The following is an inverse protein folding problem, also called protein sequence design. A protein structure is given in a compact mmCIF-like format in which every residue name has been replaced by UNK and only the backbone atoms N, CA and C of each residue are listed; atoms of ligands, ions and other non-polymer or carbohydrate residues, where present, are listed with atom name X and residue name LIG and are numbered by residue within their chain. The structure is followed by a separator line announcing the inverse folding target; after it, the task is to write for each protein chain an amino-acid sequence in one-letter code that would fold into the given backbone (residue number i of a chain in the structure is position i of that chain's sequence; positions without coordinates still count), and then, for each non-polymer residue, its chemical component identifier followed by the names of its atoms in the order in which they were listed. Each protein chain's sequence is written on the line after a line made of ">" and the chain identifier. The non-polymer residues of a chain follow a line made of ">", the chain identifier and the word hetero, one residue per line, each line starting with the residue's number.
data_IF_574362048023
#
_entry.id   IF_574362048023
#
_cell.length_a   1.000
_cell.length_b   1.000
_cell.length_c   1.000
_cell.angle_alpha   90.00
_cell.angle_beta   90.00
_cell.angle_gamma   90.00
#
_symmetry.space_group_name_H-M   'P 1'
#
loop_
_entity.id
_entity.type
_entity.pdbx_description
1 polymer ?
#
# COMPACT_ATOMS: atom_id res chain seq x y z
N UNK A 1 -3.65 12.29 4.27
CA UNK A 1 -3.01 12.82 2.47
C UNK A 1 -3.18 13.78 2.65
N UNK A 2 -4.15 14.68 2.89
CA UNK A 2 -4.37 15.90 3.03
C UNK A 2 -3.27 16.88 3.87
N UNK A 3 -3.15 16.80 4.99
CA UNK A 3 -2.16 17.31 5.87
C UNK A 3 -0.77 16.96 5.29
N UNK A 4 -0.40 15.80 5.27
CA UNK A 4 0.67 15.44 4.62
C UNK A 4 1.14 16.44 3.16
N UNK A 5 0.30 16.62 2.68
CA UNK A 5 -0.03 17.82 0.74
C UNK A 5 0.31 19.63 1.15
N UNK A 6 -0.34 19.21 2.27
CA UNK A 6 -0.64 20.97 2.32
C UNK A 6 1.00 21.58 3.68
N UNK A 7 1.31 19.87 4.32
CA UNK A 7 3.22 20.39 4.98
C UNK A 7 3.87 20.39 3.84
N UNK A 8 3.62 19.35 2.98
CA UNK A 8 4.70 19.18 1.50
C UNK A 8 5.01 20.92 0.70
N UNK A 9 3.86 21.13 1.09
CA UNK A 9 3.64 22.43 -0.39
C UNK A 9 4.49 24.20 0.77
N UNK A 10 3.91 24.02 2.18
CA UNK A 10 4.66 24.90 2.67
C UNK A 10 5.73 24.35 2.97
N UNK A 11 6.15 23.31 2.94
CA UNK A 11 8.03 23.05 2.42
C UNK A 11 8.45 23.27 1.58
N UNK A 12 8.22 24.07 0.77
CA UNK A 12 8.48 24.44 -0.71
C UNK A 12 8.76 23.14 -1.91
N UNK A 13 8.11 22.33 -1.61
CA UNK A 13 8.37 20.86 -2.53
C UNK A 13 7.09 21.21 -3.31
N UNK A 14 6.91 20.48 -4.56
CA UNK A 14 6.09 20.27 -5.27
C UNK A 14 5.01 19.63 -4.88
N UNK A 15 3.65 20.29 -5.33
CA UNK A 15 2.64 19.44 -5.04
C UNK A 15 2.01 17.93 -5.59
N UNK A 16 1.91 17.14 -5.24
CA UNK A 16 1.45 16.01 -5.99
C UNK A 16 -0.56 15.82 -5.14
N UNK A 17 -0.79 15.61 -6.17
CA UNK A 17 -2.69 15.42 -6.67
C UNK A 17 -2.81 14.66 -5.81
N UNK A 18 -4.05 14.73 -4.75
CA UNK A 18 -4.59 14.21 -3.71
C UNK A 18 -6.29 14.35 -4.03
N UNK A 19 -7.06 13.49 -4.63
CA UNK A 19 -8.62 13.49 -5.14
C UNK A 19 -9.00 12.13 -3.63
N UNK A 20 -9.87 12.43 -3.27
CA UNK A 20 -10.99 11.97 -2.57
C UNK A 20 -12.21 11.06 -3.31
N UNK A 21 -12.19 9.98 -3.59
CA UNK A 21 -13.70 9.35 -4.00
C UNK A 21 -14.16 8.35 -2.96
N UNK A 22 -15.66 7.93 -3.26
CA UNK A 22 -16.20 7.37 -2.57
C UNK A 22 -17.40 6.32 -3.68
N UNK A 23 -17.43 4.97 -2.57
CA UNK A 23 -18.50 3.90 -3.29
C UNK A 23 -17.54 3.32 -4.31
N UNK A 24 -18.81 3.64 -5.41
CA UNK A 24 -17.67 2.83 -6.77
C UNK A 24 -16.78 3.96 -7.51
N UNK A 25 -15.60 3.67 -6.95
CA UNK A 25 -14.28 4.67 -7.68
C UNK A 25 -13.75 4.54 -8.73
N UNK A 26 -14.14 3.32 -9.73
CA UNK A 26 -13.36 2.16 -10.89
C UNK A 26 -12.90 3.60 -12.01
N UNK A 27 -14.57 4.45 -12.37
CA UNK A 27 -14.43 5.17 -13.22
C UNK A 27 -13.38 6.47 -13.28
N UNK A 28 -13.38 6.74 -11.82
CA UNK A 28 -12.39 7.86 -11.36
C UNK A 28 -11.00 7.76 -11.40
N UNK A 29 -11.17 6.21 -11.00
CA UNK A 29 -9.89 5.54 -11.32
C UNK A 29 -9.13 5.56 -12.77
N UNK A 30 -9.66 5.16 -13.79
CA UNK A 30 -9.77 5.58 -15.31
C UNK A 30 -9.59 6.94 -15.77
N UNK A 31 -10.33 7.68 -14.99
CA UNK A 31 -9.89 9.12 -15.70
C UNK A 31 -8.94 9.52 -14.94
N UNK A 32 -8.22 9.45 -13.81
CA UNK A 32 -6.97 9.87 -13.70
C UNK A 32 -6.09 9.37 -14.08
N UNK A 33 -5.64 7.93 -14.61
CA UNK A 33 -5.35 7.04 -15.30
C UNK A 33 -4.53 7.98 -16.67
N UNK A 34 -5.21 8.79 -17.39
CA UNK A 34 -4.81 8.78 -18.37
C UNK A 34 -4.54 10.23 -18.11
N UNK A 35 -4.29 10.99 -16.99
CA UNK A 35 -3.57 12.02 -16.49
C UNK A 35 -1.74 12.49 -15.90
N UNK A 36 -1.64 11.20 -15.88
CA UNK A 36 -0.08 10.61 -15.04
C UNK A 36 0.36 9.06 -15.52
N UNK A 37 1.32 9.13 -15.07
CA UNK A 37 1.87 8.04 -15.71
C UNK A 37 1.72 6.77 -14.41
N UNK A 38 1.08 7.01 -13.41
CA UNK A 38 1.13 6.49 -11.95
C UNK A 38 -0.32 6.98 -11.02
N UNK A 39 -1.59 6.03 -10.72
CA UNK A 39 -2.33 6.14 -9.97
C UNK A 39 -2.42 5.64 -8.78
N UNK A 40 -1.84 6.56 -7.64
CA UNK A 40 -1.86 5.63 -6.20
C UNK A 40 -3.03 5.49 -5.22
N UNK A 41 -3.99 4.00 -5.54
CA UNK A 41 -4.53 4.47 -4.87
C UNK A 41 -4.91 3.99 -3.22
N UNK A 42 -5.12 4.83 -2.27
CA UNK A 42 -4.85 4.19 -0.59
C UNK A 42 -5.78 4.43 -0.22
N UNK A 43 -7.10 2.34 0.21
CA UNK A 43 -7.99 2.29 0.57
C UNK A 43 -8.51 2.17 2.11
N UNK A 44 -9.11 2.17 2.81
CA UNK A 44 -9.10 1.77 3.98
C UNK A 44 -9.10 0.34 4.14
N UNK A 45 -8.27 -0.22 5.17
CA UNK A 45 -7.40 -1.29 5.45
C UNK A 45 -9.00 -2.91 5.78
N UNK A 46 -10.15 -2.37 5.48
CA UNK A 46 -11.23 -3.60 5.54
C UNK A 46 -11.94 -3.22 3.74
N UNK A 47 -12.82 -4.18 3.90
CA UNK A 47 -13.63 -4.95 2.56
C UNK A 47 -14.88 -3.81 1.93
N UNK A 48 -14.08 -2.50 1.46
CA UNK A 48 -15.11 -1.40 1.62
C UNK A 48 -15.93 -1.67 -0.39
N UNK A 49 -16.56 -1.16 -0.65
CA UNK A 49 -17.22 -0.73 -1.77
C UNK A 49 -16.14 -0.56 -2.96
N UNK A 50 -14.83 0.86 -2.19
CA UNK A 50 -14.17 1.34 -2.85
C UNK A 50 -13.06 0.17 -2.76
N UNK A 51 -12.79 -0.24 -2.12
CA UNK A 51 -11.40 -1.09 -2.05
C UNK A 51 -11.75 -2.75 -3.64
N UNK A 52 -13.29 -2.65 -3.09
CA UNK A 52 -13.50 -4.03 -4.14
C UNK A 52 -13.39 -3.22 -5.72
N UNK A 53 -14.18 -2.30 -5.74
CA UNK A 53 -14.24 -1.08 -6.89
C UNK A 53 -12.97 -1.13 -7.79
N UNK A 54 -11.61 -0.75 -6.66
CA UNK A 54 -10.49 -0.42 -6.92
C UNK A 54 -10.01 -1.70 -7.94
N UNK A 55 -9.86 -2.60 -7.15
CA UNK A 55 -9.60 -4.16 -7.81
C UNK A 55 -10.08 -4.69 -9.04
N UNK A 56 -11.22 -4.10 -9.30
CA UNK A 56 -11.78 -4.26 -11.17
C UNK A 56 -10.75 -3.75 -11.99
N UNK A 57 -9.86 -2.54 -11.42
CA UNK A 57 -9.38 -1.96 -12.47
C UNK A 57 -7.85 -1.86 -12.27
N UNK A 58 -7.10 -1.63 -11.22
CA UNK A 58 -6.10 -2.01 -10.86
C UNK A 58 -4.86 -2.76 -11.15
N UNK A 59 -4.16 -2.40 -11.94
CA UNK A 59 -2.67 -3.36 -11.92
C UNK A 59 -2.19 -3.97 -11.19
N UNK A 60 -1.70 -3.34 -10.14
CA UNK A 60 -1.21 -3.83 -8.85
C UNK A 60 -1.93 -3.85 -7.74
N UNK A 61 -1.90 -4.71 -6.66
CA UNK A 61 -2.43 -4.71 -5.72
C UNK A 61 -0.91 -5.11 -4.60
N UNK A 62 -0.84 -3.96 -3.11
CA UNK A 62 0.45 -4.07 -2.40
C UNK A 62 -0.33 -4.13 -1.14
N UNK A 63 -0.64 -5.48 -0.57
CA UNK A 63 -1.41 -5.70 1.18
C UNK A 63 -0.01 -5.23 1.96
N UNK A 64 -0.18 -4.48 2.89
CA UNK A 64 0.45 -3.66 3.69
C UNK A 64 0.36 -5.21 5.08
N UNK A 65 1.48 -5.94 5.42
CA UNK A 65 1.50 -6.67 6.65
C UNK A 65 2.69 -6.18 7.79
N UNK A 66 2.02 -6.15 9.27
CA UNK A 66 3.10 -6.17 10.26
C UNK A 66 3.09 -7.41 10.36
N UNK A 67 4.10 -8.60 10.37
CA UNK A 67 4.29 -9.67 10.51
C UNK A 67 4.45 -10.38 11.97
N UNK A 68 4.63 -9.28 12.95
CA UNK A 68 4.29 -9.55 14.25
C UNK A 68 3.17 -9.16 15.17
N UNK A 69 1.84 -8.87 13.96
CA UNK A 69 0.72 -8.76 14.06
C UNK A 69 -0.54 -9.09 13.78
N UNK A 70 -0.63 -10.16 14.92
CA UNK A 70 -1.91 -11.49 14.95
C UNK A 70 -3.05 -11.14 14.18
N UNK A 71 -3.74 -9.69 14.44
CA UNK A 71 -4.70 -8.99 13.89
C UNK A 71 -4.93 -8.66 12.31
N UNK A 72 -3.29 -8.57 11.85
CA UNK A 72 -3.41 -7.75 10.49
C UNK A 72 -3.13 -9.18 9.83
N UNK A 73 -2.18 -9.92 10.42
CA UNK A 73 -2.52 -11.33 9.71
C UNK A 73 -3.93 -11.88 9.49
N UNK A 74 -4.54 -12.04 10.43
CA UNK A 74 -6.26 -12.39 10.36
C UNK A 74 -6.60 -11.34 9.61
N UNK A 75 -6.57 -10.19 8.91
CA UNK A 75 -7.23 -9.68 8.09
C UNK A 75 -6.81 -10.07 6.74
N UNK A 76 -5.68 -10.87 6.08
CA UNK A 76 -5.27 -11.58 5.10
C UNK A 76 -6.19 -12.54 4.57
N UNK A 77 -6.56 -13.11 5.35
CA UNK A 77 -7.45 -14.32 4.93
C UNK A 77 -8.77 -13.59 4.04
N UNK A 78 -9.32 -12.62 4.60
CA UNK A 78 -10.54 -11.91 4.03
C UNK A 78 -9.87 -11.08 2.61
N UNK A 79 -8.62 -10.42 2.87
CA UNK A 79 -8.00 -9.45 1.73
C UNK A 79 -7.80 -10.59 0.77
N UNK A 80 -7.01 -11.70 0.51
CA UNK A 80 -7.07 -12.95 -0.41
C UNK A 80 -8.12 -13.38 -0.84
N UNK A 81 -9.43 -13.18 0.07
CA UNK A 81 -10.53 -14.32 -0.69
C UNK A 81 -11.23 -13.33 -1.30
N UNK A 82 -11.30 -11.25 -1.43
CA UNK A 82 -12.00 -10.64 -2.19
C UNK A 82 -11.15 -10.06 -3.28
N UNK A 83 -9.77 -10.41 -3.14
CA UNK A 83 -8.42 -10.51 -4.67
C UNK A 83 -8.84 -11.61 -5.33
N UNK A 84 -8.70 -12.67 -5.02
CA UNK A 84 -9.22 -14.04 -5.61
C UNK A 84 -11.01 -13.85 -6.19
N UNK A 85 -11.78 -13.38 -5.82
CA UNK A 85 -12.76 -12.95 -6.18
C UNK A 85 -12.63 -11.87 -7.52
N UNK A 86 -12.40 -10.67 -7.18
CA UNK A 86 -11.49 -10.04 -8.19
C UNK A 86 -11.31 -10.77 -9.46
N UNK A 87 -10.08 -11.27 -9.46
CA UNK A 87 -9.40 -11.94 -10.73
C UNK A 87 -10.36 -13.21 -11.11
N UNK A 88 -11.49 -13.65 -10.29
CA UNK A 88 -12.08 -14.70 -11.14
C UNK A 88 -13.27 -14.31 -11.61
N UNK A 89 -14.63 -13.66 -10.87
CA UNK A 89 -15.91 -13.04 -11.12
C UNK A 89 -15.92 -11.63 -11.38
N UNK A 90 -14.86 -10.51 -11.37
CA UNK A 90 -15.02 -9.28 -11.17
C UNK A 90 -14.22 -9.14 -12.65
N UNK A 91 -13.74 -9.73 -13.60
CA UNK A 91 -13.12 -9.22 -14.80
C UNK A 91 -11.96 -8.69 -14.67
N UNK A 92 -10.86 -8.89 -13.22
CA UNK A 92 -9.50 -8.20 -13.43
C UNK A 92 -8.40 -9.42 -13.33
N UNK A 93 -8.60 -10.08 -14.17
CA UNK A 93 -7.59 -11.85 -13.85
C UNK A 93 -6.28 -11.69 -14.22
N UNK A 94 -5.78 -9.81 -14.62
CA UNK A 94 -4.07 -9.81 -14.64
C UNK A 94 -4.03 -8.72 -13.66
N UNK A 95 -4.65 -8.95 -12.56
CA UNK A 95 -4.29 -8.00 -11.38
C UNK A 95 -3.37 -8.64 -10.39
N UNK A 96 -1.86 -8.12 -10.71
CA UNK A 96 -0.99 -8.79 -9.44
C UNK A 96 -0.86 -8.56 -8.46
N UNK A 97 -1.45 -9.41 -7.28
CA UNK A 97 -1.63 -8.89 -6.01
C UNK A 97 -0.39 -9.99 -4.99
N UNK A 98 -0.01 -8.88 -4.18
CA UNK A 98 1.50 -9.27 -3.15
C UNK A 98 1.12 -8.67 -1.60
N UNK A 99 1.58 -9.24 -0.96
CA UNK A 99 1.88 -8.80 0.91
C UNK A 99 3.36 -8.13 0.68
N UNK A 100 3.49 -7.11 0.78
CA UNK A 100 4.52 -6.25 1.34
C UNK A 100 4.20 -6.36 3.01
N UNK A 101 5.44 -6.80 3.18
CA UNK A 101 5.85 -6.69 5.04
C UNK A 101 6.74 -5.60 5.31
N UNK A 102 5.88 -4.73 6.27
CA UNK A 102 6.19 -3.51 6.84
C UNK A 102 6.58 -3.22 8.15
N UNK A 103 7.21 -2.47 9.01
CA UNK A 103 7.31 -2.21 10.53
C UNK A 103 8.26 -3.34 10.96
N UNK A 104 9.24 -3.85 10.23
CA UNK A 104 9.89 -4.98 10.53
C UNK A 104 10.43 -4.49 11.88
N UNK A 105 10.70 -5.00 13.08
CA UNK A 105 11.79 -4.58 14.28
C UNK A 105 13.09 -5.46 14.27
N UNK A 106 14.15 -5.02 14.45
CA UNK A 106 15.60 -5.97 13.77
C UNK A 106 14.84 -7.17 15.01
N UNK A 107 14.56 -6.81 16.22
CA UNK A 107 14.14 -8.18 17.03
C UNK A 107 13.39 -9.30 16.78
N UNK A 108 12.66 -8.80 15.58
CA UNK A 108 11.07 -9.82 14.97
C UNK A 108 11.13 -9.94 13.67
N UNK A 109 12.85 -10.16 13.14
CA UNK A 109 12.70 -10.73 11.73
C UNK A 109 12.56 -12.19 11.82
N UNK A 110 12.07 -13.28 12.98
CA UNK A 110 11.76 -14.47 12.74
C UNK A 110 10.07 -14.74 12.36
N UNK A 111 9.90 -13.65 12.88
CA UNK A 111 8.13 -13.49 12.37
C UNK A 111 7.68 -13.11 10.89
N UNK A 112 8.73 -12.50 10.52
CA UNK A 112 8.58 -11.93 8.78
C UNK A 112 9.01 -13.41 8.12
N UNK A 113 9.94 -13.78 8.54
CA UNK A 113 10.61 -15.36 7.80
C UNK A 113 9.15 -16.27 7.71
N UNK A 114 8.54 -16.17 8.93
CA UNK A 114 7.52 -17.70 9.49
C UNK A 114 6.46 -17.09 8.02
N UNK A 115 6.16 -15.92 8.33
CA UNK A 115 5.10 -15.22 7.60
C UNK A 115 5.21 -15.99 6.04
N UNK A 116 6.50 -15.60 5.72
CA UNK A 116 6.90 -15.48 4.62
C UNK A 116 6.61 -17.20 4.06
N UNK A 117 7.24 -18.18 5.02
CA UNK A 117 7.02 -19.24 4.30
C UNK A 117 5.84 -19.95 4.61
N UNK A 118 4.45 -19.24 5.58
CA UNK A 118 3.55 -19.93 5.81
C UNK A 118 2.90 -19.25 4.16
N UNK A 119 3.08 -18.05 3.74
CA UNK A 119 1.74 -17.46 2.69
C UNK A 119 3.24 -18.20 1.38
N UNK A 120 4.27 -18.97 1.27
CA UNK A 120 4.88 -19.58 0.37
C UNK A 120 4.32 -20.74 0.36
N UNK A 121 3.37 -21.50 1.65
CA UNK A 121 3.22 -22.86 1.58
C UNK A 121 2.07 -23.64 0.59
N UNK A 122 1.63 -21.99 0.08
CA UNK A 122 0.11 -22.41 -0.38
C UNK A 122 -0.35 -21.06 -1.64
N UNK A 123 -0.74 -21.75 -3.10
CA UNK A 123 -0.64 -20.74 -3.93
C UNK A 123 -2.35 -19.84 -3.81
N UNK A 124 -2.93 -20.41 -3.20
CA UNK A 124 -3.95 -19.76 -2.95
C UNK A 124 -3.62 -18.26 -2.21
N UNK A 125 -2.90 -18.40 -1.09
CA UNK A 125 -2.39 -17.17 -0.44
C UNK A 125 -1.44 -16.19 -1.44
N UNK A 126 -2.18 -14.66 -1.36
CA UNK A 126 -0.99 -13.96 -1.97
C UNK A 126 0.29 -13.79 -1.57
N UNK A 127 1.13 -14.21 -2.57
CA UNK A 127 2.26 -13.92 -2.30
C UNK A 127 2.74 -13.36 -1.75
N UNK A 128 4.66 -12.93 -0.89
CA UNK A 128 5.14 -12.05 -0.33
C UNK A 128 6.28 -11.35 -1.29
N UNK A 129 6.34 -10.18 -0.78
CA UNK A 129 7.66 -9.45 -2.12
C UNK A 129 8.75 -9.90 -1.36
N UNK A 130 9.99 -10.49 -1.97
CA UNK A 130 11.01 -10.22 -1.48
C UNK A 130 11.24 -9.12 -0.72
N UNK A 131 11.28 -8.09 -0.49
CA UNK A 131 11.89 -7.00 0.15
C UNK A 131 10.63 -6.97 0.60
N UNK A 132 11.49 -6.08 2.30
CA UNK A 132 10.52 -5.96 3.45
C UNK A 132 11.12 -4.59 4.24
N UNK A 133 10.19 -4.17 4.90
CA UNK A 133 10.29 -2.33 4.94
C UNK A 133 10.16 -2.61 6.56
N UNK A 134 11.50 -1.94 7.03
CA UNK A 134 11.92 -2.05 8.44
C UNK A 134 11.28 -0.73 9.38
N UNK A 135 10.89 -0.99 10.67
CA UNK A 135 10.34 0.02 11.31
C UNK A 135 11.19 1.00 11.51
N UNK A 136 11.48 2.17 11.04
CA UNK A 136 12.70 3.61 11.10
C UNK A 136 11.85 4.44 11.54
N UNK A 137 12.71 5.32 12.27
CA UNK A 137 11.89 6.65 12.58
C UNK A 137 11.88 7.87 11.61
N UNK A 138 12.95 7.29 10.28
CA UNK A 138 12.66 8.19 9.17
C UNK A 138 11.74 8.17 8.49
N UNK A 139 10.50 6.94 8.46
CA UNK A 139 9.65 7.48 8.04
C UNK A 139 8.30 8.29 8.83
N UNK A 140 8.72 8.02 9.92
CA UNK A 140 8.00 9.10 10.35
C UNK A 140 8.15 10.43 10.56
N UNK A 141 9.55 10.90 10.61
CA UNK A 141 10.01 12.24 10.23
C UNK A 141 9.80 12.78 9.02
N UNK A 142 9.95 11.86 7.94
CA UNK A 142 9.56 12.19 6.73
C UNK A 142 8.28 12.13 6.73
N UNK A 143 7.16 12.06 7.08
CA UNK A 143 5.62 12.32 7.06
C UNK A 143 5.56 13.84 7.46
N UNK A 144 5.62 13.87 9.39
CA UNK A 144 6.15 15.00 9.50
C UNK A 144 6.53 15.95 8.61
N UNK A 145 7.63 16.05 8.13
CA UNK A 145 7.89 17.34 7.59
C UNK A 145 7.79 17.26 6.32
N UNK A 146 5.94 16.92 5.70
CA UNK A 146 5.77 16.85 4.29
C UNK A 146 6.05 15.98 3.24
N UNK A 147 7.54 15.44 3.51
CA UNK A 147 8.72 14.59 2.36
C UNK A 147 8.30 13.00 2.35
N UNK A 148 8.69 12.74 1.43
CA UNK A 148 9.09 11.34 0.96
C UNK A 148 10.83 11.08 1.72
N UNK A 149 10.81 9.87 2.20
CA UNK A 149 11.73 9.11 2.34
C UNK A 149 13.27 9.74 1.49
N UNK A 150 12.98 9.49 0.42
CA UNK A 150 14.66 10.04 0.05
C UNK A 150 14.41 11.51 -0.45
N UNK A 151 13.84 12.09 0.27
CA UNK A 151 13.68 13.55 -0.05
C UNK A 151 14.24 14.17 1.73
N UNK A 152 14.36 13.51 2.55
CA UNK A 152 14.99 13.74 3.78
C UNK A 152 16.49 14.30 3.85
N UNK A 153 17.39 13.26 3.15
CA UNK A 153 18.43 13.44 2.91
C UNK A 153 18.99 14.72 2.14
N UNK A 154 17.91 15.38 1.45
CA UNK A 154 18.46 15.92 0.08
C UNK A 154 18.09 17.43 1.19
N UNK A 155 16.82 17.60 2.02
CA UNK A 155 16.82 18.58 2.99
C UNK A 155 17.79 19.19 4.12
N UNK A 156 18.68 18.09 4.64
CA UNK A 156 19.18 18.17 5.56
C UNK A 156 20.83 18.60 4.57
N UNK A 157 20.78 18.70 3.48
CA UNK A 157 22.22 18.97 2.83
C UNK A 157 22.04 20.79 2.27
N UNK A 158 20.71 20.93 2.30
CA UNK A 158 20.29 22.78 1.88
C UNK A 158 20.16 23.51 3.05
N UNK A 159 20.29 22.97 4.37
CA UNK A 159 20.55 23.71 5.41
C UNK A 159 22.23 24.63 6.12
#
# INVERSE_FOLDING_TARGET
>A
LFVWSTTREKAGFSAIPIYEAYGNISEEIKRLEKLCDVVIIDCAGHDSSEFRSALTVADVLLTLVKPSSSLEKNTLTNVTKTVRTAQKQHGNPDLKAYVLMTRIKPHKLQDAVSLEQELKSDEIWLQPLKNRISELDIFENAVNAGLGVHEVEKASSLG
#
